data_IF_122269532467
#
_entry.id   IF_122269532467
#
_cell.length_a   1.000
_cell.length_b   1.000
_cell.length_c   1.000
_cell.angle_alpha   90.00
_cell.angle_beta   90.00
_cell.angle_gamma   90.00
#
_symmetry.space_group_name_H-M   'P 1'
#
loop_
_entity.id
_entity.type
_entity.pdbx_description
1 polymer ?
#
# COMPACT_ATOMS: atom_id res chain seq x y z
N UNK A 1 -37.33 3.56 -6.10
CA UNK A 1 -36.97 4.16 -4.96
C UNK A 1 -35.72 3.25 -4.80
N UNK A 2 -35.07 3.93 -4.66
CA UNK A 2 -33.18 3.34 -4.89
C UNK A 2 -32.70 4.04 -3.43
N UNK A 3 -33.03 4.94 -2.66
CA UNK A 3 -32.80 6.14 -1.89
C UNK A 3 -32.55 5.52 -0.41
N UNK A 4 -33.31 4.27 -0.07
CA UNK A 4 -33.76 3.75 1.12
C UNK A 4 -32.40 2.26 1.26
N UNK A 5 -31.91 1.56 -0.14
CA UNK A 5 -31.57 0.67 -0.33
C UNK A 5 -30.33 0.86 -0.14
N UNK A 6 -29.95 2.03 -1.01
CA UNK A 6 -28.96 2.82 -0.81
C UNK A 6 -27.76 3.32 0.44
N UNK A 7 -28.88 3.65 1.14
CA UNK A 7 -28.83 4.37 2.47
C UNK A 7 -28.37 3.35 3.72
N UNK A 8 -28.54 1.88 3.16
CA UNK A 8 -28.55 0.42 4.05
C UNK A 8 -27.14 -0.33 3.45
N UNK A 9 -26.94 0.09 1.97
CA UNK A 9 -25.64 -0.29 1.48
C UNK A 9 -24.18 0.47 2.18
N UNK A 10 -24.50 1.74 2.38
CA UNK A 10 -23.55 2.82 2.68
C UNK A 10 -23.25 2.57 4.65
N UNK A 11 -24.85 2.06 5.27
CA UNK A 11 -24.68 2.36 6.75
C UNK A 11 -23.91 0.73 7.13
N UNK A 12 -23.81 -0.33 5.97
CA UNK A 12 -22.96 -1.49 6.01
C UNK A 12 -21.76 -1.23 5.88
N UNK A 13 -21.70 -0.78 4.79
CA UNK A 13 -19.85 -0.49 4.53
C UNK A 13 -19.30 0.01 5.16
N UNK A 14 -19.65 1.17 6.45
CA UNK A 14 -19.17 1.96 7.22
C UNK A 14 -19.30 1.23 8.77
N UNK A 15 -20.18 0.27 9.19
CA UNK A 15 -20.75 -0.51 9.84
C UNK A 15 -19.18 -2.02 10.13
N UNK A 16 -18.82 -2.29 8.86
CA UNK A 16 -17.99 -3.08 8.72
C UNK A 16 -16.87 -3.27 8.20
N UNK A 17 -16.46 -1.63 7.84
CA UNK A 17 -15.05 -1.31 7.24
C UNK A 17 -14.16 -1.54 8.43
N UNK A 18 -14.26 -1.61 9.44
CA UNK A 18 -13.10 -1.42 10.36
C UNK A 18 -12.63 -3.01 10.85
N UNK A 19 -13.62 -3.86 10.68
CA UNK A 19 -13.87 -5.18 11.20
C UNK A 19 -13.46 -5.95 9.66
N UNK A 20 -13.14 -5.90 8.78
CA UNK A 20 -12.95 -6.78 7.43
C UNK A 20 -11.49 -6.95 6.85
N UNK A 21 -10.44 -7.87 7.40
CA UNK A 21 -9.23 -7.94 6.84
C UNK A 21 -8.73 -6.94 5.59
N UNK A 22 -8.22 -6.48 5.68
CA UNK A 22 -7.43 -5.50 4.23
C UNK A 22 -7.97 -6.22 3.29
N UNK A 23 -6.97 -7.04 2.93
CA UNK A 23 -6.79 -8.00 2.04
C UNK A 23 -8.07 -9.08 1.27
N UNK A 24 -9.47 -8.38 2.31
CA UNK A 24 -10.67 -9.17 1.91
C UNK A 24 -11.75 -7.83 1.74
N UNK A 25 -11.52 -6.80 1.74
CA UNK A 25 -12.46 -5.91 1.79
C UNK A 25 -12.84 -5.07 0.83
N UNK A 26 -12.09 -4.91 -0.04
CA UNK A 26 -12.58 -4.43 -1.57
C UNK A 26 -13.70 -5.62 -2.45
N UNK A 27 -13.08 -6.54 -2.25
CA UNK A 27 -13.78 -8.13 -2.50
C UNK A 27 -15.51 -7.76 -2.05
N UNK A 28 -15.38 -7.48 -0.73
CA UNK A 28 -16.66 -8.08 0.18
C UNK A 28 -17.40 -6.45 -0.16
N UNK A 29 -17.06 -5.16 -0.34
CA UNK A 29 -17.45 -4.29 -0.72
C UNK A 29 -18.40 -4.14 -2.10
N UNK A 30 -17.07 -4.73 -2.99
CA UNK A 30 -18.34 -4.89 -4.18
C UNK A 30 -19.01 -5.71 -4.36
N UNK A 31 -19.16 -6.55 -3.74
CA UNK A 31 -20.47 -7.49 -3.48
C UNK A 31 -21.30 -6.89 -2.89
N UNK A 32 -20.91 -6.40 -1.54
CA UNK A 32 -22.01 -5.59 -0.77
C UNK A 32 -22.66 -4.14 -1.57
N UNK A 33 -22.15 -3.52 -2.76
CA UNK A 33 -22.64 -2.59 -4.10
C UNK A 33 -23.38 -3.67 -4.95
N UNK A 34 -22.78 -5.35 -5.00
CA UNK A 34 -24.08 -5.76 -5.95
C UNK A 34 -25.31 -6.04 -5.85
N UNK A 35 -25.71 -5.50 -4.44
CA UNK A 35 -27.07 -5.73 -3.96
C UNK A 35 -27.94 -4.91 -4.14
N UNK A 36 -27.48 -3.70 -5.06
CA UNK A 36 -27.86 -2.70 -5.77
C UNK A 36 -27.61 -1.77 -7.16
N UNK A 37 -26.80 -2.79 -7.33
CA UNK A 37 -26.52 -2.50 -9.07
C UNK A 37 -25.58 -3.42 -9.21
N UNK A 38 -26.39 -4.57 -10.43
CA UNK A 38 -25.82 -5.75 -11.14
C UNK A 38 -24.75 -5.27 -11.97
N UNK A 39 -23.61 -6.36 -11.60
CA UNK A 39 -22.26 -6.38 -12.40
C UNK A 39 -21.56 -7.40 -12.48
N UNK A 40 -21.12 -8.13 -13.57
CA UNK A 40 -20.60 -9.37 -13.03
C UNK A 40 -19.07 -9.43 -12.57
N UNK A 41 -18.37 -8.61 -13.09
CA UNK A 41 -16.81 -8.07 -12.64
C UNK A 41 -16.41 -6.65 -12.35
N UNK A 42 -15.43 -6.45 -12.25
CA UNK A 42 -15.32 -5.11 -11.61
C UNK A 42 -13.56 -5.13 -11.85
N UNK A 43 -13.02 -3.46 -11.51
CA UNK A 43 -11.36 -3.02 -11.54
C UNK A 43 -11.95 -1.89 -10.30
N UNK A 44 -11.07 -1.97 -9.21
CA UNK A 44 -10.31 -0.82 -8.29
C UNK A 44 -8.74 -0.93 -8.15
N UNK A 45 -8.64 0.71 -9.11
CA UNK A 45 -7.29 0.48 -9.26
C UNK A 45 -6.88 2.43 -8.64
N UNK A 46 -5.70 2.19 -8.21
CA UNK A 46 -5.19 3.55 -7.74
C UNK A 46 -3.99 3.71 -9.07
N UNK A 47 -4.08 5.79 -9.11
CA UNK A 47 -2.91 5.83 -9.84
C UNK A 47 -2.12 6.90 -9.07
N UNK A 48 -0.95 7.36 -9.61
CA UNK A 48 0.09 8.22 -8.94
C UNK A 48 -0.62 9.37 -9.47
N UNK A 49 -0.83 9.99 -10.51
CA UNK A 49 -2.07 11.11 -10.66
C UNK A 49 -2.40 10.67 -12.12
N UNK A 50 -3.73 11.51 -12.10
CA UNK A 50 -5.14 10.95 -12.86
C UNK A 50 -4.51 11.15 -14.42
N UNK A 51 -3.42 11.22 -14.86
CA UNK A 51 -3.34 10.93 -16.50
C UNK A 51 -1.63 9.82 -16.80
N UNK A 52 -1.86 8.92 -15.55
CA UNK A 52 -0.42 8.02 -15.71
C UNK A 52 -0.90 7.24 -16.30
N UNK A 53 0.22 6.62 -17.03
CA UNK A 53 0.26 5.16 -17.84
C UNK A 53 -0.13 4.09 -17.03
N UNK A 54 -0.18 3.92 -15.68
CA UNK A 54 0.45 2.63 -15.22
C UNK A 54 -0.06 3.19 -13.43
N UNK A 55 -1.07 1.98 -13.40
CA UNK A 55 -1.79 1.43 -12.04
C UNK A 55 -0.48 1.47 -10.99
N UNK A 56 -0.93 2.23 -9.77
CA UNK A 56 -0.25 1.68 -8.68
C UNK A 56 -0.30 0.66 -7.97
N UNK A 57 -1.54 0.26 -8.09
CA UNK A 57 -2.31 -0.30 -6.87
C UNK A 57 -3.64 -1.05 -8.10
N UNK A 58 -3.50 -1.67 -8.39
CA UNK A 58 -5.12 -2.64 -8.99
C UNK A 58 -5.60 -3.88 -8.41
N UNK A 59 -7.39 -3.99 -7.78
CA UNK A 59 -7.70 -4.78 -7.28
C UNK A 59 -9.03 -5.26 -8.48
N UNK A 60 -8.60 -6.67 -8.75
CA UNK A 60 -9.90 -7.43 -9.43
C UNK A 60 -10.65 -7.82 -9.32
N UNK A 61 -11.85 -7.84 -9.54
CA UNK A 61 -13.28 -8.48 -8.75
C UNK A 61 -13.98 -9.72 -10.00
N UNK A 62 -13.51 -10.83 -9.95
CA UNK A 62 -14.04 -11.97 -10.82
C UNK A 62 -13.11 -11.71 -12.12
N UNK A 63 -12.02 -11.09 -12.12
CA UNK A 63 -11.25 -10.70 -13.51
C UNK A 63 -10.15 -11.50 -13.33
N UNK A 64 -9.12 -12.23 -13.84
CA UNK A 64 -7.34 -12.42 -14.11
C UNK A 64 -6.89 -11.43 -14.44
N UNK A 65 -5.78 -11.68 -14.04
CA UNK A 65 -4.55 -10.40 -14.15
C UNK A 65 -3.80 -9.96 -15.66
N UNK A 66 -4.42 -11.32 -16.61
CA UNK A 66 -4.23 -11.21 -18.05
C UNK A 66 -4.99 -10.15 -18.67
N UNK A 67 -5.99 -9.57 -17.78
CA UNK A 67 -6.86 -8.53 -18.48
C UNK A 67 -6.48 -7.12 -18.03
N UNK A 68 -5.49 -6.89 -17.44
CA UNK A 68 -4.15 -5.86 -17.34
C UNK A 68 -2.91 -5.95 -17.91
N UNK A 69 -2.48 -7.16 -18.02
CA UNK A 69 -1.49 -7.78 -19.12
C UNK A 69 -1.62 -7.21 -20.15
N UNK A 70 -3.15 -7.93 -20.92
CA UNK A 70 -3.28 -7.27 -22.29
C UNK A 70 -3.94 -6.03 -22.90
N UNK A 71 -4.04 -5.30 -21.69
CA UNK A 71 -4.72 -3.65 -21.55
C UNK A 71 -3.59 -2.84 -21.73
N UNK A 72 -2.31 -3.12 -21.07
CA UNK A 72 -1.39 -2.60 -20.81
C UNK A 72 -0.71 -2.72 -22.51
N UNK A 73 -0.44 -4.02 -22.79
CA UNK A 73 0.42 -4.23 -24.02
C UNK A 73 -0.89 -3.73 -25.28
N UNK A 74 -2.09 -3.75 -25.36
CA UNK A 74 -2.60 -3.51 -26.64
C UNK A 74 -3.44 -2.10 -26.62
N UNK A 75 -3.73 -1.52 -25.29
CA UNK A 75 -4.20 -0.69 -25.57
C UNK A 75 -3.89 0.98 -25.18
N UNK A 76 -3.92 1.05 -23.62
CA UNK A 76 -3.05 1.76 -22.37
C UNK A 76 -3.86 3.03 -22.31
N UNK A 77 -4.09 3.79 -21.42
CA UNK A 77 -4.73 4.71 -20.92
C UNK A 77 -5.34 5.70 -21.88
N UNK A 78 -4.15 6.03 -22.94
CA UNK A 78 -4.20 7.18 -24.18
C UNK A 78 -5.74 6.42 -24.77
N UNK A 79 -5.66 5.25 -25.08
CA UNK A 79 -6.39 4.86 -25.97
C UNK A 79 -7.91 4.91 -25.49
N UNK A 80 -7.95 4.31 -24.25
CA UNK A 80 -9.20 4.25 -23.89
C UNK A 80 -9.86 5.33 -23.05
N UNK A 81 -11.38 5.74 -23.88
CA UNK A 81 -12.28 7.01 -24.38
C UNK A 81 -12.98 7.05 -22.78
N UNK A 82 -13.39 5.73 -22.17
CA UNK A 82 -14.43 5.80 -21.19
C UNK A 82 -13.87 6.04 -19.98
N UNK A 83 -12.07 5.44 -19.86
CA UNK A 83 -10.81 6.12 -18.79
C UNK A 83 -10.82 7.56 -18.87
N UNK A 84 -10.51 8.29 -19.92
CA UNK A 84 -10.07 9.38 -20.25
C UNK A 84 -11.35 10.36 -19.92
N UNK A 85 -12.89 10.09 -20.23
CA UNK A 85 -14.45 10.76 -20.06
C UNK A 85 -14.49 10.46 -18.01
N UNK A 86 -13.92 9.69 -17.52
CA UNK A 86 -13.96 9.40 -16.55
C UNK A 86 -13.32 10.61 -15.36
N UNK A 87 -11.62 10.48 -16.28
CA UNK A 87 -10.29 11.60 -15.78
C UNK A 87 -11.06 12.61 -15.72
N UNK A 88 -11.69 13.34 -17.16
CA UNK A 88 -11.93 14.49 -17.83
C UNK A 88 -13.33 15.33 -16.29
N UNK A 89 -13.78 13.98 -15.36
CA UNK A 89 -14.76 14.64 -14.71
C UNK A 89 -14.79 13.56 -13.83
N UNK A 90 -14.00 14.20 -13.12
CA UNK A 90 -13.72 13.46 -11.23
C UNK A 90 -14.99 13.50 -10.23
N UNK A 91 -15.18 12.12 -9.73
CA UNK A 91 -16.35 12.41 -8.83
C UNK A 91 -17.43 12.11 -9.90
N UNK A 92 -17.81 12.39 -11.19
CA UNK A 92 -18.66 11.83 -12.30
C UNK A 92 -19.22 10.33 -12.80
N UNK A 93 -19.78 9.42 -12.12
CA UNK A 93 -19.63 7.90 -12.95
C UNK A 93 -19.64 8.46 -14.44
N UNK A 94 -19.24 7.95 -15.40
CA UNK A 94 -19.56 7.76 -16.92
C UNK A 94 -19.97 6.61 -17.28
N UNK A 95 -21.43 6.26 -18.35
CA UNK A 95 -21.31 4.79 -19.16
C UNK A 95 -20.66 5.19 -20.19
N UNK A 96 -20.10 3.39 -20.60
CA UNK A 96 -19.66 3.38 -21.89
C UNK A 96 -20.37 3.95 -22.97
N UNK A 97 -21.87 3.00 -23.21
CA UNK A 97 -22.13 4.13 -23.95
C UNK A 97 -23.18 5.53 -23.90
N UNK A 98 -22.95 6.36 -23.22
CA UNK A 98 -22.90 7.72 -23.49
C UNK A 98 -21.61 8.65 -24.21
N UNK A 99 -20.67 7.75 -23.93
CA UNK A 99 -19.23 8.07 -24.21
C UNK A 99 -18.79 7.74 -25.90
N UNK A 100 -19.55 6.73 -26.01
CA UNK A 100 -19.49 6.10 -27.72
C UNK A 100 -20.42 5.04 -27.86
N UNK A 101 -21.64 5.11 -29.03
CA UNK A 101 -22.35 3.64 -29.15
C UNK A 101 -21.85 2.58 -29.31
N UNK A 102 -22.63 1.58 -28.95
CA UNK A 102 -22.11 0.36 -29.16
C UNK A 102 -21.51 -0.56 -30.21
N UNK A 103 -22.16 0.19 -31.65
CA UNK A 103 -21.79 0.01 -32.59
C UNK A 103 -20.86 0.57 -33.36
N UNK A 104 -20.34 1.91 -32.70
CA UNK A 104 -19.17 2.09 -32.80
C UNK A 104 -17.73 1.59 -32.16
N UNK A 105 -18.21 1.38 -30.45
CA UNK A 105 -17.85 0.68 -29.80
C UNK A 105 -16.54 -0.78 -30.60
N UNK A 106 -17.51 -1.51 -30.97
CA UNK A 106 -17.26 -2.89 -31.11
C UNK A 106 -16.53 -3.00 -32.41
N UNK A 107 -16.31 -1.26 -33.37
CA UNK A 107 -15.03 -1.60 -34.47
C UNK A 107 -13.58 -1.52 -33.96
N UNK A 108 -13.44 -0.32 -32.70
CA UNK A 108 -12.02 0.04 -32.44
C UNK A 108 -11.73 -1.12 -31.39
N UNK A 109 -9.87 -0.86 -31.51
CA UNK A 109 -9.49 -1.27 -31.00
C UNK A 109 -9.17 -2.33 -29.84
N UNK A 110 -9.76 -1.09 -28.98
CA UNK A 110 -10.33 -1.84 -27.21
C UNK A 110 -11.09 -2.93 -27.15
N UNK A 111 -12.10 -2.50 -27.78
CA UNK A 111 -13.16 -4.12 -27.90
C UNK A 111 -12.65 -4.97 -28.35
N UNK A 112 -12.47 -5.08 -29.91
CA UNK A 112 -11.38 -6.42 -30.68
C UNK A 112 -10.51 -6.67 -30.39
N UNK A 113 -9.60 -6.22 -29.54
CA UNK A 113 -8.32 -6.81 -28.96
C UNK A 113 -8.46 -6.84 -27.31
N UNK A 114 -9.39 -6.13 -27.04
CA UNK A 114 -9.16 -6.18 -25.02
C UNK A 114 -11.16 -7.21 -24.50
N UNK A 115 -11.92 -6.11 -24.80
CA UNK A 115 -12.88 -6.07 -23.67
C UNK A 115 -13.71 -7.71 -24.72
N UNK A 116 -13.67 -7.60 -25.66
CA UNK A 116 -14.15 -8.69 -26.31
C UNK A 116 -13.79 -9.75 -25.67
N UNK A 117 -12.55 -10.35 -25.60
CA UNK A 117 -11.39 -11.23 -24.36
C UNK A 117 -12.03 -11.40 -23.90
N UNK A 118 -12.57 -10.40 -22.89
CA UNK A 118 -12.79 -10.80 -20.63
C UNK A 118 -13.91 -10.57 -20.70
N UNK A 119 -14.91 -10.37 -22.00
CA UNK A 119 -16.61 -10.24 -21.81
C UNK A 119 -17.02 -9.05 -20.78
N UNK A 120 -15.99 -7.87 -21.60
CA UNK A 120 -16.42 -6.64 -21.30
C UNK A 120 -17.09 -5.52 -21.93
N UNK A 121 -18.87 -6.05 -21.89
CA UNK A 121 -19.68 -5.70 -23.04
C UNK A 121 -20.29 -4.34 -22.40
N UNK A 122 -20.40 -4.63 -21.52
CA UNK A 122 -20.76 -3.00 -20.49
C UNK A 122 -20.31 -2.68 -19.71
N UNK A 123 -19.96 -1.44 -19.50
CA UNK A 123 -19.10 -0.81 -18.19
C UNK A 123 -19.65 0.82 -17.81
N UNK A 124 -19.37 1.12 -16.55
CA UNK A 124 -19.24 2.43 -15.84
C UNK A 124 -17.91 2.32 -15.47
N UNK A 125 -17.79 3.56 -15.64
CA UNK A 125 -16.44 4.32 -14.99
C UNK A 125 -16.35 5.60 -13.95
N UNK A 126 -15.83 5.46 -13.15
CA UNK A 126 -15.61 6.81 -11.69
C UNK A 126 -14.29 6.92 -11.50
N UNK A 127 -13.30 7.88 -11.70
CA UNK A 127 -12.36 8.58 -11.36
C UNK A 127 -12.56 9.21 -10.38
N UNK A 128 -12.60 8.78 -8.86
CA UNK A 128 -12.85 9.68 -7.50
C UNK A 128 -10.98 10.26 -7.48
N UNK A 129 -10.72 11.66 -6.58
CA UNK A 129 -10.02 11.98 -6.03
C UNK A 129 -10.53 12.26 -5.10
N UNK A 130 -9.51 11.47 -3.79
CA UNK A 130 -9.83 11.57 -2.18
C UNK A 130 -9.26 12.78 -1.53
N UNK A 131 -9.84 14.09 -1.18
CA UNK A 131 -9.55 15.42 -0.51
C UNK A 131 -8.78 15.17 0.24
N UNK A 132 -8.43 13.77 0.87
CA UNK A 132 -7.67 13.71 2.10
C UNK A 132 -6.13 13.55 1.59
N UNK A 133 -5.95 11.82 0.89
CA UNK A 133 -4.72 11.66 -0.17
C UNK A 133 -4.54 12.40 -1.01
N UNK A 134 -5.73 13.02 -2.03
CA UNK A 134 -5.39 13.15 -3.03
C UNK A 134 -4.88 12.04 -4.40
N UNK A 135 -5.03 10.89 -3.81
CA UNK A 135 -4.92 9.91 -4.68
C UNK A 135 -6.24 9.70 -5.31
N UNK A 136 -5.86 9.53 -6.89
CA UNK A 136 -6.70 9.20 -7.79
C UNK A 136 -7.28 7.67 -7.61
N UNK A 137 -8.53 7.54 -7.52
CA UNK A 137 -8.98 6.03 -7.75
C UNK A 137 -10.41 6.20 -8.97
N UNK A 138 -9.66 4.79 -9.77
CA UNK A 138 -10.31 4.56 -10.54
C UNK A 138 -11.36 3.22 -10.00
N UNK A 139 -12.40 3.47 -10.19
CA UNK A 139 -13.47 2.60 -10.00
C UNK A 139 -14.43 1.63 -11.34
N UNK A 140 -13.84 0.90 -12.25
CA UNK A 140 -15.53 0.12 -12.86
C UNK A 140 -15.84 -0.61 -12.63
N UNK A 141 -17.30 -0.90 -13.06
CA UNK A 141 -17.82 -2.03 -13.56
C UNK A 141 -18.27 -3.01 -14.27
N UNK A 142 -18.64 -3.38 -14.40
CA UNK A 142 -18.64 -4.55 -15.92
C UNK A 142 -19.69 -5.17 -16.07
N UNK A 143 -20.52 -5.33 -17.25
CA UNK A 143 -21.54 -6.67 -17.44
C UNK A 143 -20.93 -7.18 -18.45
N UNK A 144 -20.75 -8.61 -18.45
CA UNK A 144 -20.71 -9.46 -19.85
C UNK A 144 -21.89 -9.68 -20.94
N UNK A 145 -23.06 -8.63 -20.61
CA UNK A 145 -24.47 -9.24 -21.40
C UNK A 145 -24.57 -7.81 -22.10
N UNK A 146 -24.52 -7.98 -23.86
CA UNK A 146 -24.59 -6.54 -24.43
C UNK A 146 -26.17 -6.06 -23.85
N UNK A 147 -26.59 -7.12 -23.69
CA UNK A 147 -28.61 -6.84 -23.87
C UNK A 147 -29.03 -6.02 -22.17
N UNK A 148 -28.05 -6.39 -21.58
CA UNK A 148 -28.15 -5.51 -20.58
C UNK A 148 -27.73 -4.64 -20.21
N UNK A 149 -27.68 -3.25 -20.29
CA UNK A 149 -26.75 -1.99 -20.30
C UNK A 149 -27.36 -1.59 -19.26
N UNK A 150 -25.92 -0.40 -18.26
CA UNK A 150 -26.07 0.00 -17.18
C UNK A 150 -27.16 1.13 -17.29
N UNK A 151 -28.06 1.21 -16.70
CA UNK A 151 -29.08 2.22 -16.28
C UNK A 151 -28.49 3.93 -15.87
N UNK A 152 -29.43 5.01 -15.88
CA UNK A 152 -28.96 6.34 -15.48
C UNK A 152 -29.14 5.64 -14.20
N UNK A 153 -30.11 4.91 -12.98
CA UNK A 153 -30.50 5.15 -11.85
C UNK A 153 -28.93 3.93 -11.61
N UNK A 154 -28.47 2.77 -12.31
CA UNK A 154 -27.07 2.16 -11.82
C UNK A 154 -25.95 3.39 -11.62
N UNK A 155 -26.02 4.19 -13.27
CA UNK A 155 -24.89 5.52 -13.28
C UNK A 155 -24.92 6.45 -11.35
N UNK A 156 -26.14 6.75 -10.96
CA UNK A 156 -26.34 7.59 -10.00
C UNK A 156 -26.10 7.28 -8.92
N UNK A 157 -26.50 5.52 -8.65
CA UNK A 157 -26.28 4.71 -7.46
C UNK A 157 -24.67 4.97 -7.43
N UNK A 158 -24.03 3.96 -8.63
CA UNK A 158 -22.16 4.27 -8.43
C UNK A 158 -21.92 5.71 -8.16
N UNK A 159 -22.35 6.34 -8.77
CA UNK A 159 -21.92 7.85 -8.49
C UNK A 159 -21.58 8.04 -6.89
N UNK A 160 -22.93 8.08 -5.81
CA UNK A 160 -23.13 8.25 -4.82
C UNK A 160 -22.33 7.51 -3.73
N UNK A 161 -21.84 5.80 -4.34
CA UNK A 161 -21.37 5.09 -3.92
C UNK A 161 -19.84 4.92 -3.38
N UNK A 162 -19.30 5.39 -4.64
CA UNK A 162 -17.89 5.53 -5.12
C UNK A 162 -16.68 6.17 -4.07
N UNK A 163 -17.31 7.50 -3.46
CA UNK A 163 -17.08 8.37 -2.44
C UNK A 163 -16.44 7.57 -1.10
N UNK A 164 -17.79 6.71 -0.76
CA UNK A 164 -18.25 6.04 0.45
C UNK A 164 -16.96 4.70 0.19
N UNK A 165 -16.90 4.15 -0.56
CA UNK A 165 -16.49 2.90 -0.36
C UNK A 165 -14.64 3.27 -0.57
N UNK A 166 -14.34 4.55 -1.20
CA UNK A 166 -12.66 5.56 -1.10
C UNK A 166 -13.00 5.68 0.40
N UNK A 167 -13.24 6.08 0.65
CA UNK A 167 -13.76 6.58 2.60
C UNK A 167 -13.29 5.61 3.46
N UNK A 168 -14.31 4.55 2.98
CA UNK A 168 -14.69 2.80 4.33
C UNK A 168 -13.15 2.34 3.77
N UNK A 169 -12.44 1.91 2.44
CA UNK A 169 -11.28 1.38 2.50
C UNK A 169 -9.81 2.32 3.39
N UNK A 170 -10.24 3.70 3.54
CA UNK A 170 -9.24 4.26 3.88
C UNK A 170 -9.24 4.58 5.70
N UNK A 171 -10.93 4.13 6.29
CA UNK A 171 -10.49 3.80 7.33
C UNK A 171 -10.24 2.51 7.97
N UNK A 172 -10.47 1.16 6.81
CA UNK A 172 -10.54 0.06 7.13
C UNK A 172 -8.55 0.12 7.09
N UNK A 173 -7.83 0.54 6.38
CA UNK A 173 -5.84 0.57 6.56
C UNK A 173 -6.27 1.34 7.70
N UNK A 174 -6.92 2.47 8.38
CA UNK A 174 -6.30 3.12 9.79
C UNK A 174 -6.57 2.01 10.84
N UNK A 175 -7.85 1.59 11.07
CA UNK A 175 -8.06 0.43 12.13
C UNK A 175 -6.97 -0.61 11.95
N UNK A 176 -6.49 -1.02 10.58
CA UNK A 176 -5.78 -2.28 10.86
C UNK A 176 -4.16 -2.28 11.20
N UNK A 177 -4.19 -0.41 10.79
CA UNK A 177 -2.65 0.13 11.66
C UNK A 177 -2.21 0.14 12.94
N UNK A 178 -3.87 0.50 13.97
CA UNK A 178 -4.30 0.93 15.25
C UNK A 178 -4.41 -0.54 15.90
N UNK A 179 -4.71 -1.41 15.38
CA UNK A 179 -4.43 -3.02 15.93
C UNK A 179 -4.73 -3.09 17.27
N UNK A 180 -4.20 -4.46 17.57
CA UNK A 180 -4.26 -4.57 19.02
C UNK A 180 -3.19 -4.18 19.91
N UNK A 181 -3.05 -4.15 21.12
CA UNK A 181 -2.42 -3.45 21.85
C UNK A 181 -1.04 -4.23 21.69
N UNK A 182 -0.84 -5.08 20.88
CA UNK A 182 0.34 -6.00 20.46
C UNK A 182 1.22 -4.98 19.38
N UNK A 183 0.91 -4.10 18.90
CA UNK A 183 0.65 -3.42 17.57
C UNK A 183 1.18 -1.80 18.35
N UNK A 184 0.70 -1.91 19.72
CA UNK A 184 1.13 -0.11 20.04
C UNK A 184 2.62 0.18 20.09
N UNK A 185 3.13 1.05 19.83
CA UNK A 185 4.40 1.16 19.13
C UNK A 185 5.07 0.92 18.06
N UNK A 186 4.58 -0.04 17.14
CA UNK A 186 5.17 0.15 16.09
C UNK A 186 5.03 1.21 14.87
N UNK A 187 5.87 1.27 14.23
CA UNK A 187 6.40 2.30 12.74
C UNK A 187 5.68 1.29 12.02
N UNK A 188 4.08 1.15 11.25
CA UNK A 188 3.73 1.17 10.31
C UNK A 188 3.03 1.63 9.35
N UNK A 189 3.19 1.42 7.99
CA UNK A 189 2.24 1.98 7.06
C UNK A 189 1.74 0.86 5.80
N UNK A 190 0.79 1.39 5.64
CA UNK A 190 0.14 1.09 4.15
C UNK A 190 1.03 1.54 3.16
N UNK A 191 1.36 1.10 1.67
CA UNK A 191 2.06 1.64 0.64
C UNK A 191 1.44 0.53 -0.54
N UNK A 192 1.15 1.24 -2.01
CA UNK A 192 1.52 0.26 -3.40
C UNK A 192 2.62 0.02 -3.55
N UNK A 193 2.76 -0.87 -4.71
CA UNK A 193 3.27 -0.97 -5.24
C UNK A 193 4.78 -0.22 -5.98
N UNK A 194 4.13 1.24 -6.00
CA UNK A 194 5.33 2.17 -6.42
C UNK A 194 5.70 2.99 -4.92
N UNK A 195 5.71 2.44 -3.42
CA UNK A 195 5.77 2.90 -2.31
C UNK A 195 4.91 4.08 -2.16
N UNK A 196 3.63 4.32 -2.86
CA UNK A 196 3.20 6.20 -2.27
C UNK A 196 2.76 5.46 -1.26
N UNK A 197 2.61 6.08 0.00
CA UNK A 197 2.14 5.60 1.50
C UNK A 197 0.76 6.28 1.66
N UNK A 198 -0.55 4.90 1.75
CA UNK A 198 -2.07 5.43 1.57
C UNK A 198 -1.86 6.02 3.37
N UNK A 199 -1.65 5.16 4.41
CA UNK A 199 -1.88 5.19 5.75
C UNK A 199 -0.40 5.16 6.19
N UNK A 200 -0.65 5.69 7.40
CA UNK A 200 0.77 5.60 8.67
C UNK A 200 0.47 5.76 9.76
N UNK A 201 1.63 5.05 10.65
CA UNK A 201 1.42 5.63 11.96
C UNK A 201 2.32 6.63 12.35
N UNK A 202 2.06 7.29 13.81
CA UNK A 202 2.62 8.80 13.80
C UNK A 202 4.46 8.22 14.14
N UNK A 203 4.31 7.27 14.00
CA UNK A 203 5.98 6.94 14.72
C UNK A 203 6.40 6.37 13.59
N UNK A 204 5.89 6.31 12.59
CA UNK A 204 6.26 5.50 11.37
C UNK A 204 6.87 6.91 10.60
N UNK A 205 6.20 8.12 10.68
CA UNK A 205 6.65 9.53 9.99
C UNK A 205 7.64 9.73 10.58
N UNK A 206 7.68 9.79 12.19
CA UNK A 206 8.41 10.33 13.26
C UNK A 206 9.74 9.46 12.97
N UNK A 207 9.97 8.32 12.33
CA UNK A 207 10.85 7.59 12.22
C UNK A 207 11.48 7.55 11.13
N UNK A 208 11.06 8.07 9.92
CA UNK A 208 11.05 8.35 8.47
C UNK A 208 11.76 9.94 8.21
N UNK A 209 10.86 11.06 8.66
CA UNK A 209 11.54 12.31 8.89
C UNK A 209 12.66 12.63 9.78
N UNK A 210 13.26 11.53 10.89
CA UNK A 210 14.30 12.00 11.30
C UNK A 210 15.19 11.46 10.72
N UNK A 211 15.47 10.46 9.71
CA UNK A 211 16.68 10.46 9.11
C UNK A 211 16.27 10.83 7.60
N UNK A 212 15.12 11.37 6.78
CA UNK A 212 15.01 11.70 5.40
C UNK A 212 14.62 13.08 5.69
N UNK A 213 15.15 14.38 6.20
CA UNK A 213 14.74 15.68 6.88
C UNK A 213 13.60 16.25 5.23
N UNK A 214 14.62 15.69 4.09
CA UNK A 214 14.35 16.41 3.14
C UNK A 214 12.95 15.20 2.24
N UNK A 215 11.99 14.58 2.80
CA UNK A 215 10.99 13.76 2.40
C UNK A 215 9.74 14.64 3.16
N UNK A 216 8.91 14.92 1.67
CA UNK A 216 7.57 15.36 1.98
C UNK A 216 6.51 14.42 1.45
N UNK A 217 6.89 13.22 1.15
CA UNK A 217 5.52 12.17 1.36
C UNK A 217 5.04 12.78 -0.47
N UNK A 218 3.80 11.60 -0.41
CA UNK A 218 3.49 10.63 0.09
C UNK A 218 4.27 9.12 -0.62
N UNK A 219 5.50 9.23 -1.15
CA UNK A 219 6.15 8.37 -1.48
C UNK A 219 7.52 7.92 -0.84
N UNK A 220 7.71 7.20 -0.35
CA UNK A 220 8.58 6.14 0.06
C UNK A 220 9.70 5.99 -1.08
N UNK A 221 11.32 6.28 -0.66
CA UNK A 221 12.15 5.54 -1.88
C UNK A 221 13.29 5.13 -1.06
N UNK A 222 13.66 3.84 -1.43
CA UNK A 222 13.95 3.58 -2.80
C UNK A 222 12.31 2.65 -3.00
N UNK A 223 11.91 2.44 -4.08
CA UNK A 223 10.66 1.91 -4.79
C UNK A 223 10.83 0.70 -4.94
N UNK A 224 10.65 -0.22 -3.79
CA UNK A 224 11.07 -2.15 -3.89
C UNK A 224 9.74 -2.81 -3.51
N UNK A 225 8.62 -2.77 -4.00
CA UNK A 225 8.00 -3.93 -3.86
C UNK A 225 7.70 -4.33 -5.40
N UNK A 226 8.65 -6.05 -5.51
CA UNK A 226 8.38 -6.70 -7.11
C UNK A 226 6.37 -6.91 -7.36
N UNK A 227 6.06 -6.27 -8.33
CA UNK A 227 4.51 -6.10 -8.79
C UNK A 227 4.05 -7.51 -8.68
N UNK A 228 4.83 -8.39 -8.36
CA UNK A 228 4.16 -9.92 -8.23
C UNK A 228 3.40 -9.77 -6.88
N UNK A 229 3.71 -8.99 -5.90
CA UNK A 229 2.46 -8.66 -4.88
C UNK A 229 2.85 -9.95 -4.06
N UNK A 230 3.74 -11.11 -3.88
CA UNK A 230 3.75 -12.32 -3.85
C UNK A 230 4.74 -12.19 -2.31
N UNK A 231 5.96 -11.47 -3.03
CA UNK A 231 7.32 -11.77 -2.04
C UNK A 231 7.55 -10.66 -0.78
N UNK A 232 8.01 -10.84 0.59
CA UNK A 232 8.38 -9.76 1.73
C UNK A 232 9.54 -9.10 0.95
N UNK A 233 9.76 -7.90 0.93
CA UNK A 233 10.72 -7.58 0.63
C UNK A 233 11.55 -6.78 1.92
N UNK A 234 12.99 -6.55 2.02
CA UNK A 234 13.26 -5.82 3.01
C UNK A 234 14.46 -4.72 2.35
N UNK A 235 14.16 -3.98 3.22
CA UNK A 235 15.76 -2.83 2.54
C UNK A 235 16.05 -1.54 4.00
N UNK A 236 17.03 -1.06 3.52
CA UNK A 236 17.58 -0.42 4.47
C UNK A 236 18.11 0.95 4.55
N UNK A 237 17.57 2.18 4.84
CA UNK A 237 17.99 3.46 4.22
C UNK A 237 18.04 4.45 5.62
N UNK A 238 19.44 5.09 5.74
CA UNK A 238 19.93 5.71 6.41
C UNK A 238 19.77 5.53 8.19
N UNK A 239 20.13 4.05 8.32
CA UNK A 239 20.20 3.46 9.87
C UNK A 239 18.39 2.95 9.96
N UNK A 240 17.60 3.02 9.34
CA UNK A 240 16.42 2.21 8.93
C UNK A 240 16.70 1.18 8.78
N UNK A 241 15.95 0.22 8.86
CA UNK A 241 15.62 -1.24 8.17
C UNK A 241 13.97 -0.94 8.31
N UNK A 242 13.07 -2.04 7.20
CA UNK A 242 11.95 -1.65 6.59
C UNK A 242 11.77 -3.17 5.94
N UNK A 243 10.62 -3.60 5.97
CA UNK A 243 9.91 -4.81 5.74
C UNK A 243 8.40 -4.63 4.97
N UNK A 244 8.51 -4.77 4.36
CA UNK A 244 6.97 -4.97 3.06
C UNK A 244 6.57 -6.00 2.53
N UNK A 245 5.80 -6.61 3.79
CA UNK A 245 4.84 -7.83 3.54
C UNK A 245 3.53 -7.48 2.49
N UNK A 246 3.47 -8.60 1.79
CA UNK A 246 2.12 -7.94 0.58
C UNK A 246 0.46 -8.51 1.20
N UNK A 247 -0.02 -7.71 0.91
CA UNK A 247 -1.58 -7.27 1.39
C UNK A 247 -2.58 -7.16 0.26
N UNK A 248 -2.73 -8.46 -0.71
CA UNK A 248 -3.36 -8.08 -2.01
C UNK A 248 -2.57 -6.92 -3.00
N UNK A 249 -2.66 -6.05 -3.15
CA UNK A 249 -2.79 -4.66 -4.26
C UNK A 249 -2.29 -3.80 -3.26
N UNK A 250 -1.51 -3.99 -1.91
CA UNK A 250 -0.84 -2.84 -1.34
C UNK A 250 0.03 -3.49 -0.15
N UNK A 251 1.25 -3.20 0.05
CA UNK A 251 1.89 -4.09 1.37
C UNK A 251 2.03 -3.41 2.50
N UNK A 252 1.95 -4.02 3.69
CA UNK A 252 2.28 -3.13 4.87
C UNK A 252 3.89 -2.93 5.34
N UNK A 253 4.01 -1.97 5.26
CA UNK A 253 5.56 -1.43 5.48
C UNK A 253 5.63 -1.89 7.10
N UNK A 254 6.59 -1.95 7.29
CA UNK A 254 7.26 -1.98 8.58
C UNK A 254 8.48 -1.57 9.07
N UNK A 255 8.82 -0.35 9.41
CA UNK A 255 9.88 0.40 10.19
C UNK A 255 10.14 0.02 11.29
N UNK A 256 11.92 0.20 11.62
CA UNK A 256 12.48 0.17 12.53
C UNK A 256 13.83 0.45 12.19
N UNK A 257 14.86 0.92 13.74
CA UNK A 257 15.58 1.56 13.50
C UNK A 257 16.44 -0.02 13.75
N UNK A 258 17.79 0.25 12.82
CA UNK A 258 18.78 -0.70 12.68
C UNK A 258 19.26 -1.25 14.02
N UNK A 259 19.38 -2.40 13.96
CA UNK A 259 20.02 -2.98 15.64
C UNK A 259 21.71 -2.82 15.15
N UNK A 260 22.09 -1.66 15.36
CA UNK A 260 23.66 -1.53 14.78
C UNK A 260 24.73 -2.57 15.50
N UNK A 261 24.24 -3.01 16.83
CA UNK A 261 25.05 -4.15 17.32
C UNK A 261 25.06 -5.33 16.80
N UNK A 262 24.36 -5.41 15.89
CA UNK A 262 24.08 -6.73 14.86
C UNK A 262 25.30 -6.96 14.02
N UNK A 263 26.02 -5.78 13.47
CA UNK A 263 26.95 -5.93 13.37
C UNK A 263 28.26 -6.36 13.92
N UNK A 264 27.93 -6.46 15.25
CA UNK A 264 28.94 -7.10 15.68
C UNK A 264 29.11 -8.69 15.88
N UNK A 265 30.52 -9.31 15.92
CA UNK A 265 30.27 -10.83 15.89
C UNK A 265 30.01 -10.98 17.41
N UNK A 266 29.57 -12.64 17.92
CA UNK A 266 29.65 -13.15 19.36
C UNK A 266 30.51 -12.49 20.33
N UNK A 267 31.62 -12.21 19.55
CA UNK A 267 32.92 -12.05 20.52
C UNK A 267 32.66 -10.50 21.12
N UNK A 268 32.49 -9.68 19.83
CA UNK A 268 32.53 -8.33 20.18
C UNK A 268 31.58 -8.10 20.50
N UNK A 269 30.26 -8.44 20.66
CA UNK A 269 29.31 -8.11 21.37
C UNK A 269 28.94 -8.29 22.90
N UNK A 270 30.10 -9.58 22.81
CA UNK A 270 29.98 -9.81 24.48
C UNK A 270 31.75 -8.91 25.27
N UNK A 271 32.30 -8.50 24.32
CA UNK A 271 33.34 -7.26 24.50
C UNK A 271 32.15 -5.78 24.93
N UNK A 272 31.39 -5.64 24.29
CA UNK A 272 30.83 -4.38 24.03
C UNK A 272 29.97 -4.51 25.01
N UNK A 273 28.97 -5.14 25.75
CA UNK A 273 28.02 -5.47 26.94
C UNK A 273 28.97 -5.27 27.94
N UNK A 274 29.86 -5.87 27.94
CA UNK A 274 30.46 -5.55 29.82
C UNK A 274 31.11 -4.08 29.78
N UNK A 275 31.79 -3.82 28.41
CA UNK A 275 31.82 -2.44 28.66
C UNK A 275 31.15 -1.22 28.47
N UNK A 276 29.83 -1.45 28.22
CA UNK A 276 28.55 -0.65 28.69
C UNK A 276 28.17 -0.70 29.70
N UNK A 277 28.38 -1.81 30.61
CA UNK A 277 28.36 -2.50 31.79
C UNK A 277 28.92 -1.42 32.81
N UNK A 278 30.59 -0.91 32.61
CA UNK A 278 31.12 -0.43 33.28
C UNK A 278 32.42 -1.48 33.91
N UNK A 279 32.42 -2.19 33.32
CA UNK A 279 33.90 -3.01 33.12
C UNK A 279 35.35 -2.65 32.91
N UNK A 280 35.95 -2.41 33.62
CA UNK A 280 37.32 -2.07 33.21
C UNK A 280 38.20 -3.27 32.28
N UNK A 281 39.14 -2.80 31.15
CA UNK A 281 39.30 -3.98 30.76
C UNK A 281 40.29 -5.30 30.74
N UNK A 282 41.19 -5.06 31.73
CA UNK A 282 41.96 -5.96 32.75
C UNK A 282 40.17 -7.40 33.08
N UNK A 283 39.20 -6.79 33.61
CA UNK A 283 38.09 -7.45 33.94
C UNK A 283 37.35 -8.37 32.99
N UNK A 284 37.33 -7.25 31.78
CA UNK A 284 37.29 -8.15 30.44
C UNK A 284 37.86 -9.21 29.84
N UNK A 285 38.47 -8.74 29.98
CA UNK A 285 40.04 -9.61 29.77
C UNK A 285 39.67 -10.96 30.51
N UNK A 286 39.93 -10.89 31.96
CA UNK A 286 39.98 -11.99 33.12
C UNK A 286 38.32 -12.51 32.85
N UNK A 287 37.06 -12.01 32.14
CA UNK A 287 35.80 -12.63 32.36
C UNK A 287 35.80 -13.44 30.70
N UNK A 288 36.40 -13.14 29.92
CA UNK A 288 35.98 -13.55 28.63
C UNK A 288 37.36 -14.21 28.43
N UNK A 289 38.86 -14.64 29.02
CA UNK A 289 39.68 -15.58 28.86
C UNK A 289 40.65 -14.83 27.83
N UNK A 290 40.80 -13.43 27.57
CA UNK A 290 41.72 -12.72 26.15
C UNK A 290 42.42 -11.96 27.21
N UNK A 291 43.21 -11.70 26.31
CA UNK A 291 44.50 -10.38 27.08
C UNK A 291 43.97 -9.45 26.90
N UNK A 292 44.26 -8.47 28.37
CA UNK A 292 43.86 -6.57 27.68
C UNK A 292 43.99 -6.00 27.08
N UNK A 293 45.01 -6.67 26.06
CA UNK A 293 46.10 -5.89 24.86
C UNK A 293 44.68 -6.36 23.84
N UNK A 294 43.91 -8.17 23.93
CA UNK A 294 43.02 -8.25 22.94
C UNK A 294 41.37 -7.17 23.24
N UNK A 295 41.81 -7.26 24.52
CA UNK A 295 40.28 -6.55 24.73
C UNK A 295 40.45 -5.14 24.11
N UNK A 296 41.63 -4.40 24.29
CA UNK A 296 41.25 -3.13 23.48
C UNK A 296 41.68 -2.81 22.00
N UNK A 297 42.21 -4.31 21.03
CA UNK A 297 42.08 -4.36 19.67
C UNK A 297 40.60 -4.69 19.58
N UNK A 298 39.76 -5.29 20.05
CA UNK A 298 38.21 -5.30 20.21
C UNK A 298 37.49 -4.07 20.37
N UNK A 299 37.45 -3.40 21.46
CA UNK A 299 37.01 -2.36 21.47
C UNK A 299 37.59 -0.72 20.37
N UNK A 300 38.89 -0.81 19.97
CA UNK A 300 39.15 -0.16 18.78
C UNK A 300 37.61 -0.75 17.22
N UNK A 301 38.15 -2.13 17.27
CA UNK A 301 36.71 -2.38 16.05
C UNK A 301 35.73 -2.27 16.41
N UNK A 302 34.84 -2.70 17.36
CA UNK A 302 33.52 -2.07 18.14
C UNK A 302 33.46 -0.65 17.46
N UNK A 303 34.34 0.49 18.13
CA UNK A 303 34.08 1.66 17.80
C UNK A 303 33.84 2.08 16.48
N UNK A 304 35.38 1.03 15.24
CA UNK A 304 35.02 1.09 13.58
C UNK A 304 34.21 0.90 13.76
N UNK A 305 33.66 -0.16 13.45
CA UNK A 305 32.24 -1.10 13.24
C UNK A 305 30.75 -0.33 13.49
N UNK A 306 30.61 0.48 14.59
CA UNK A 306 29.68 0.69 14.68
C UNK A 306 29.94 2.58 14.83
N UNK A 307 30.60 2.76 14.62
CA UNK A 307 31.17 4.07 14.00
C UNK A 307 30.62 5.05 15.30
N UNK A 308 30.72 4.55 16.46
CA UNK A 308 30.81 5.74 17.17
C UNK A 308 32.35 5.86 18.10
N UNK A 309 32.30 7.07 19.02
CA UNK A 309 33.11 8.06 19.35
C UNK A 309 33.64 6.99 21.11
N UNK A 310 32.52 7.29 21.40
CA UNK A 310 32.31 6.95 23.27
C UNK A 310 31.62 6.18 23.67
N UNK A 311 32.04 5.85 24.89
CA UNK A 311 31.54 4.46 26.07
C UNK A 311 29.98 4.97 25.64
N UNK A 312 29.68 6.15 26.09
CA UNK A 312 28.33 6.82 26.20
C UNK A 312 26.93 6.36 25.09
N UNK A 313 27.40 6.80 24.14
CA UNK A 313 27.23 6.16 22.79
C UNK A 313 27.15 4.76 22.71
N UNK A 314 28.04 4.05 23.00
CA UNK A 314 27.45 2.39 23.16
C UNK A 314 26.77 1.96 24.56
N UNK A 315 26.34 2.86 25.46
CA UNK A 315 25.30 2.21 26.69
C UNK A 315 24.01 2.74 26.31
N UNK A 316 24.04 3.53 25.39
CA UNK A 316 22.59 4.16 24.75
C UNK A 316 22.44 3.47 23.45
N UNK A 317 23.26 2.77 23.33
CA UNK A 317 22.56 1.68 21.87
C UNK A 317 22.34 0.29 22.48
N UNK A 318 22.93 0.04 23.86
CA UNK A 318 22.31 -1.43 24.34
C UNK A 318 20.90 -1.13 25.47
N UNK A 319 20.92 0.46 25.20
CA UNK A 319 19.47 0.74 26.08
C UNK A 319 18.00 1.21 25.24
N UNK A 320 18.63 1.46 24.04
CA UNK A 320 17.22 1.35 22.83
C UNK A 320 16.91 -0.38 22.50
N UNK A 321 17.74 -0.74 23.04
CA UNK A 321 17.46 -2.87 22.34
C UNK A 321 16.22 -2.70 23.90
N UNK A 322 15.98 -2.05 24.89
CA UNK A 322 15.16 -2.63 26.00
C UNK A 322 13.78 -2.17 25.64
N UNK A 323 13.68 -1.01 24.62
CA UNK A 323 12.35 -0.54 24.11
C UNK A 323 11.94 -0.91 22.69
#
# INVERSE_FOLDING_TARGET
MLGPQLNEVILKIYQNCRDIPVHDFKDWAMTTVQSVIAFDSGLWANAQNVFSEAFNSVHLFHLGWDVIENYTREIGVENDLLAQAAIANPGRTMIMDEVMPYDEFTTIPMYLNHCRHFGLEQALCTCHVSSITHIPTAISFFRSDHDRPFSESDRRAKEILVPHMVEAMRINLFASLLGTEARQGEALAFCDARGVLYETTPIFNALVTAVCPDWRGPRLEPPCTPMDGVSTVRWSLNGLTFEASPCRDLFLVRAKRENVLERLSPRQLAVAEMLARGKQYKDIGRALGISPSTVTKHVNQIHERLEIRKREELVDLFNSKLH
#
